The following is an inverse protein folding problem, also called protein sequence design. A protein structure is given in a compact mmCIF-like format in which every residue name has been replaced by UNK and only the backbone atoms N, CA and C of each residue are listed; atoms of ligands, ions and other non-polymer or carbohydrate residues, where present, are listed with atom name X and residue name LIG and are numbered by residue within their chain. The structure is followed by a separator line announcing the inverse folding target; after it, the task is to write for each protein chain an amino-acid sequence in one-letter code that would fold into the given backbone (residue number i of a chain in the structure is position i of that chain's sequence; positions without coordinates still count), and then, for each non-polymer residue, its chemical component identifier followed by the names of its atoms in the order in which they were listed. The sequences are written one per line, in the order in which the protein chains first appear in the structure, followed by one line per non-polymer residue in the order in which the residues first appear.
data_IF_860692331386
#
_entry.id   IF_860692331386
#
_cell.length_a   1.000
_cell.length_b   1.000
_cell.length_c   1.000
_cell.angle_alpha   90.00
_cell.angle_beta   90.00
_cell.angle_gamma   90.00
#
_symmetry.space_group_name_H-M   'P 1'
#
loop_
_entity.id
_entity.type
_entity.pdbx_description
1 polymer ?
#
# COMPACT_ATOMS: atom_id res chain seq x y z
N UNK A 1 -11.30 -19.57 -8.60
CA UNK A 1 -11.25 -18.55 -7.18
C UNK A 1 -9.60 -18.62 -6.85
N UNK A 2 -9.03 -17.90 -7.88
CA UNK A 2 -7.39 -18.10 -7.86
C UNK A 2 -6.45 -16.99 -8.16
N UNK A 3 -7.17 -15.65 -7.81
CA UNK A 3 -6.07 -15.15 -8.36
C UNK A 3 -5.89 -13.79 -7.39
N UNK A 4 -6.03 -13.81 -5.91
CA UNK A 4 -5.05 -13.05 -5.18
C UNK A 4 -3.96 -13.82 -4.11
N UNK A 5 -3.91 -15.29 -4.09
CA UNK A 5 -2.58 -16.03 -4.11
C UNK A 5 -1.55 -16.15 -4.24
N UNK A 6 -2.08 -15.33 -5.66
CA UNK A 6 -1.01 -15.31 -6.67
C UNK A 6 -0.07 -14.24 -6.83
N UNK A 7 -0.89 -13.17 -5.81
CA UNK A 7 -0.03 -11.92 -6.06
C UNK A 7 1.07 -12.11 -4.27
N UNK A 8 0.77 -13.38 -3.04
CA UNK A 8 1.37 -12.91 -2.48
C UNK A 8 2.62 -14.16 -2.46
N UNK A 9 3.43 -13.69 -3.04
CA UNK A 9 4.98 -14.57 -4.13
C UNK A 9 4.60 -14.35 -5.44
N UNK A 10 4.32 -13.85 -6.16
CA UNK A 10 4.06 -13.43 -7.63
C UNK A 10 6.10 -13.22 -7.89
N UNK A 11 6.55 -14.31 -8.20
CA UNK A 11 8.46 -14.18 -8.62
C UNK A 11 8.88 -13.81 -9.56
N UNK A 12 7.97 -13.22 -10.34
CA UNK A 12 8.05 -12.39 -11.67
C UNK A 12 8.58 -11.12 -11.26
N UNK A 13 8.38 -10.45 -10.81
CA UNK A 13 9.24 -9.11 -10.24
C UNK A 13 9.51 -8.91 -8.85
N UNK A 14 10.41 -7.94 -8.08
CA UNK A 14 10.88 -7.22 -7.19
C UNK A 14 9.54 -6.64 -6.76
N UNK A 15 8.93 -6.95 -5.23
CA UNK A 15 8.12 -6.42 -4.60
C UNK A 15 8.37 -4.48 -4.56
N UNK A 16 7.47 -3.92 -4.44
CA UNK A 16 7.79 -2.30 -3.89
C UNK A 16 8.68 -2.60 -3.00
N UNK A 17 8.74 -3.31 -2.11
CA UNK A 17 9.05 -3.00 -0.66
C UNK A 17 10.54 -3.82 -0.90
N UNK A 18 10.86 -4.56 -1.71
CA UNK A 18 12.21 -5.83 -2.26
C UNK A 18 12.94 -4.13 -2.98
N UNK A 19 12.20 -3.86 -3.59
CA UNK A 19 12.70 -2.05 -4.46
C UNK A 19 13.70 -1.17 -3.75
N UNK A 20 12.23 -0.83 -2.66
CA UNK A 20 12.44 0.66 -1.74
C UNK A 20 14.13 0.25 -0.76
N UNK A 21 13.73 -1.10 -0.11
CA UNK A 21 15.20 -1.88 0.16
C UNK A 21 16.32 -1.86 -0.15
N UNK A 22 16.33 -1.91 -1.85
CA UNK A 22 17.58 -2.15 -2.76
C UNK A 22 17.79 -0.51 -2.51
N UNK A 23 16.96 0.13 -2.98
CA UNK A 23 17.23 1.78 -3.29
C UNK A 23 18.08 2.22 -2.21
N UNK A 24 17.37 2.31 -0.93
CA UNK A 24 17.87 2.58 0.55
C UNK A 24 19.43 2.21 0.73
N UNK A 25 19.56 0.69 0.44
CA UNK A 25 21.03 0.88 0.91
C UNK A 25 21.81 0.80 -0.32
N UNK A 26 21.69 1.11 -1.22
CA UNK A 26 22.81 1.74 -2.31
C UNK A 26 22.88 3.62 -2.00
N UNK A 27 21.66 3.74 -1.72
CA UNK A 27 21.83 5.30 -1.19
C UNK A 27 21.50 5.91 -2.56
N UNK A 28 20.76 5.63 -3.74
CA UNK A 28 20.29 5.92 -4.83
C UNK A 28 19.78 7.05 -4.95
N UNK A 29 19.09 7.36 -3.88
CA UNK A 29 18.53 9.07 -3.51
C UNK A 29 19.67 10.16 -3.73
N UNK A 30 20.74 9.64 -3.67
CA UNK A 30 21.76 10.59 -3.75
C UNK A 30 22.16 10.73 -4.83
N UNK A 31 21.96 10.34 -6.12
CA UNK A 31 22.00 10.24 -7.59
C UNK A 31 21.43 11.53 -8.18
N UNK A 32 20.35 11.84 -7.43
CA UNK A 32 19.16 12.86 -7.75
C UNK A 32 19.56 14.17 -6.91
N UNK A 33 19.90 15.23 -7.58
CA UNK A 33 20.10 16.39 -6.72
C UNK A 33 18.86 17.05 -6.10
N UNK A 34 18.01 16.47 -6.94
CA UNK A 34 16.74 17.21 -6.77
C UNK A 34 16.12 16.27 -5.42
N UNK A 35 15.62 17.34 -4.27
CA UNK A 35 15.41 17.19 -3.02
C UNK A 35 13.47 16.86 -3.00
N UNK A 36 12.93 15.67 -3.88
CA UNK A 36 11.64 15.26 -4.27
C UNK A 36 11.17 14.82 -3.13
N UNK A 37 9.78 15.51 -2.09
CA UNK A 37 9.69 14.17 -1.17
C UNK A 37 8.45 13.23 -1.41
N UNK A 38 8.83 12.28 -0.98
CA UNK A 38 7.22 11.33 -1.40
C UNK A 38 6.49 10.82 -0.40
N UNK A 39 5.14 11.31 -0.67
CA UNK A 39 4.11 10.82 0.86
C UNK A 39 4.16 9.29 0.62
N UNK A 40 3.53 8.92 1.61
CA UNK A 40 2.73 7.22 1.43
C UNK A 40 4.06 6.44 1.56
N UNK A 41 5.07 7.02 2.16
CA UNK A 41 6.26 5.38 1.77
C UNK A 41 6.68 5.59 1.15
N UNK A 42 6.67 6.52 -0.21
CA UNK A 42 7.14 6.26 -1.59
C UNK A 42 8.50 6.80 -1.36
N UNK A 43 9.45 6.60 -2.55
CA UNK A 43 10.57 6.48 -2.69
C UNK A 43 11.37 7.10 -4.32
N UNK A 44 12.31 7.97 -4.43
CA UNK A 44 12.52 8.25 -5.54
C UNK A 44 12.72 7.81 -6.63
N UNK A 45 12.45 7.64 -7.52
CA UNK A 45 13.22 7.32 -8.75
C UNK A 45 14.29 7.84 -9.04
N UNK A 46 15.52 6.98 -8.79
CA UNK A 46 16.91 7.34 -9.17
C UNK A 46 17.03 7.54 -10.44
N UNK A 47 16.53 7.30 -11.55
CA UNK A 47 16.52 7.01 -13.22
C UNK A 47 15.86 8.32 -13.30
N UNK A 48 15.13 8.98 -13.10
CA UNK A 48 14.00 10.23 -13.59
C UNK A 48 14.72 11.62 -12.23
N UNK A 49 15.07 11.10 -11.68
CA UNK A 49 14.68 12.23 -10.25
C UNK A 49 13.79 13.03 -10.47
N UNK A 50 12.54 12.91 -11.00
CA UNK A 50 11.60 13.56 -10.87
C UNK A 50 10.38 13.21 -11.10
N UNK A 51 10.39 11.76 -10.69
CA UNK A 51 8.99 11.36 -10.38
C UNK A 51 9.12 10.08 -8.76
N UNK A 52 8.05 9.72 -8.12
CA UNK A 52 8.31 8.80 -7.04
C UNK A 52 8.02 7.31 -7.64
N UNK A 53 8.66 6.10 -7.23
CA UNK A 53 7.77 4.69 -6.80
C UNK A 53 6.70 4.98 -5.51
N UNK A 54 5.66 4.71 -6.07
CA UNK A 54 4.68 4.92 -4.86
C UNK A 54 4.53 3.06 -4.98
N UNK A 55 3.77 3.15 -3.64
CA UNK A 55 3.21 1.39 -3.48
C UNK A 55 1.76 1.52 -4.06
N UNK A 56 1.30 0.16 -3.75
CA UNK A 56 0.43 -0.04 -4.50
C UNK A 56 -0.98 0.56 -4.15
N UNK A 57 -1.68 0.95 -4.86
CA UNK A 57 -2.80 1.84 -4.73
C UNK A 57 -2.55 3.54 -4.41
N UNK A 58 -1.32 3.79 -4.61
CA UNK A 58 -1.12 5.14 -4.88
C UNK A 58 -0.43 5.80 -6.23
N UNK A 59 -0.59 6.73 -6.61
CA UNK A 59 -0.13 7.76 -7.80
C UNK A 59 0.15 8.52 -7.59
N UNK A 60 0.26 9.67 -8.60
CA UNK A 60 1.28 10.83 -8.79
C UNK A 60 2.73 10.76 -8.76
N UNK A 61 3.06 12.46 -8.91
CA UNK A 61 4.23 12.33 -9.23
C UNK A 61 5.29 12.07 -7.82
N UNK A 62 4.93 12.36 -6.42
CA UNK A 62 4.93 12.23 -5.21
C UNK A 62 4.24 11.26 -4.30
N UNK A 63 3.45 10.43 -5.27
CA UNK A 63 2.18 9.40 -4.43
C UNK A 63 1.33 10.07 -3.06
N UNK A 64 0.58 11.08 -4.16
CA UNK A 64 0.01 12.14 -3.24
C UNK A 64 -1.88 11.55 -3.51
N UNK A 65 -1.75 10.98 -4.58
CA UNK A 65 -2.85 10.65 -4.92
C UNK A 65 -3.07 9.01 -4.52
N UNK A 66 -4.26 9.02 -4.40
CA UNK A 66 -4.80 7.25 -4.31
C UNK A 66 -5.09 6.91 -6.06
N UNK A 67 -5.15 6.02 -6.26
CA UNK A 67 -5.48 4.95 -7.47
C UNK A 67 -6.65 5.06 -7.22
N UNK A 68 -7.36 6.07 -8.49
CA UNK A 68 -8.61 5.92 -9.24
C UNK A 68 -9.20 4.04 -9.41
N UNK A 69 -9.94 3.73 -8.36
CA UNK A 69 -10.87 2.64 -8.14
C UNK A 69 -11.20 1.77 -9.93
N UNK A 70 -10.81 1.13 -10.25
CA UNK A 70 -11.00 0.06 -12.00
C UNK A 70 -11.94 -0.60 -11.31
N UNK A 71 -12.85 -0.66 -12.31
CA UNK A 71 -14.24 -1.85 -12.65
C UNK A 71 -15.56 -0.55 -12.80
N UNK A 72 -16.61 -1.66 -13.02
CA UNK A 72 -18.09 -1.15 -13.09
C UNK A 72 -18.16 -0.32 -12.02
N UNK A 73 -18.26 -0.34 -10.60
CA UNK A 73 -19.03 -0.01 -9.68
C UNK A 73 -17.85 0.52 -9.17
N UNK A 74 -18.10 2.13 -7.91
CA UNK A 74 -17.19 2.77 -7.28
C UNK A 74 -16.94 2.15 -5.70
N UNK A 75 -15.47 1.84 -5.71
CA UNK A 75 -14.66 1.42 -4.70
C UNK A 75 -14.23 2.13 -3.88
N UNK A 76 -12.99 1.76 -2.54
CA UNK A 76 -11.94 2.48 -2.21
C UNK A 76 -12.58 4.20 -1.93
N UNK A 77 -11.48 4.64 -1.14
CA UNK A 77 -11.91 6.22 0.02
C UNK A 77 -10.78 6.28 0.94
N UNK A 78 -10.59 7.70 1.28
CA UNK A 78 -10.00 7.94 2.55
C UNK A 78 -11.43 7.84 3.67
N UNK A 79 -10.36 7.31 5.05
CA UNK A 79 -11.36 6.72 6.29
C UNK A 79 -10.70 6.84 6.94
N UNK A 80 -11.45 8.38 7.80
CA UNK A 80 -11.01 8.92 9.42
C UNK A 80 -11.08 7.90 10.52
N UNK A 81 -10.57 7.70 11.51
CA UNK A 81 -10.42 6.34 12.05
C UNK A 81 -10.41 7.29 13.74
N UNK A 82 -11.42 7.48 14.40
CA UNK A 82 -11.19 8.10 15.41
C UNK A 82 -11.28 7.61 16.89
N UNK A 83 -12.48 6.54 17.17
CA UNK A 83 -11.96 5.66 18.51
C UNK A 83 -13.06 4.32 18.24
N UNK A 84 -13.94 4.05 17.10
CA UNK A 84 -14.31 2.89 16.97
C UNK A 84 -14.23 2.52 16.48
N UNK A 85 -14.01 0.78 16.59
CA UNK A 85 -14.02 0.01 15.23
C UNK A 85 -14.98 0.10 13.93
N UNK A 86 -13.99 -0.07 12.94
CA UNK A 86 -15.13 -0.07 11.52
C UNK A 86 -14.19 -0.85 11.19
N UNK A 87 -15.36 -1.47 10.35
CA UNK A 87 -14.87 -2.37 9.03
C UNK A 87 -14.96 -2.45 7.88
N UNK A 88 -13.70 -2.56 7.53
CA UNK A 88 -13.60 -2.53 6.11
C UNK A 88 -14.08 -4.37 5.10
N UNK A 89 -15.15 -3.92 4.86
CA UNK A 89 -15.59 -5.54 4.28
C UNK A 89 -16.05 -5.22 2.39
N UNK A 90 -15.32 -6.72 1.62
CA UNK A 90 -16.05 -6.69 0.56
C UNK A 90 -17.97 -6.55 0.91
N UNK A 91 -18.07 -6.35 -0.19
CA UNK A 91 -20.41 -6.32 -0.20
C UNK A 91 -20.18 -8.08 -0.30
N UNK A 92 -21.02 -8.40 0.79
CA UNK A 92 -21.51 -9.66 0.94
C UNK A 92 -20.77 -10.18 2.03
N UNK A 93 -20.17 -9.61 2.74
CA UNK A 93 -19.87 -10.44 3.89
C UNK A 93 -20.40 -9.65 5.74
N UNK A 94 -21.09 -10.96 6.33
CA UNK A 94 -20.74 -12.33 6.95
C UNK A 94 -22.26 -13.10 6.00
N UNK A 95 -23.15 -12.89 5.09
CA UNK A 95 -24.12 -13.63 4.41
C UNK A 95 -24.93 -13.51 3.17
N UNK A 96 -24.76 -14.72 2.45
CA UNK A 96 -25.44 -14.66 1.38
C UNK A 96 -25.00 -13.93 -0.47
N UNK A 97 -25.33 -14.46 -1.40
CA UNK A 97 -24.27 -14.67 -2.08
C UNK A 97 -23.96 -13.72 -3.65
N UNK A 98 -22.95 -13.43 -4.23
CA UNK A 98 -23.21 -13.55 -5.59
C UNK A 98 -22.90 -12.16 -5.74
N UNK A 99 -22.33 -11.58 -5.15
CA UNK A 99 -21.94 -10.24 -5.32
C UNK A 99 -20.12 -10.28 -4.96
N UNK A 100 -19.74 -11.68 -6.69
CA UNK A 100 -18.22 -11.07 -6.82
C UNK A 100 -17.73 -9.79 -7.24
N UNK A 101 -16.70 -9.96 -6.24
CA UNK A 101 -15.57 -8.98 -6.70
C UNK A 101 -16.07 -8.93 -8.67
N UNK A 102 -15.94 -8.04 -9.27
CA UNK A 102 -16.21 -8.19 -10.99
C UNK A 102 -14.98 -8.32 -10.77
N UNK A 103 -14.40 -9.21 -12.03
CA UNK A 103 -13.24 -9.42 -11.98
C UNK A 103 -12.39 -8.31 -12.95
N UNK A 104 -11.42 -8.04 -12.12
CA UNK A 104 -10.36 -6.48 -12.99
C UNK A 104 -11.14 -5.20 -11.77
N UNK A 105 -11.83 -5.49 -11.05
CA UNK A 105 -12.24 -4.66 -9.27
C UNK A 105 -11.03 -4.49 -8.56
N UNK A 106 -10.42 -2.93 -8.66
CA UNK A 106 -9.21 -2.75 -7.80
C UNK A 106 -9.90 -1.54 -6.96
N UNK A 107 -9.66 -2.04 -5.84
CA UNK A 107 -10.10 -1.02 -4.66
C UNK A 107 -9.03 -0.56 -3.73
N UNK A 108 -8.93 0.61 -3.59
CA UNK A 108 -7.93 1.34 -2.81
C UNK A 108 -8.40 2.23 -1.63
N UNK A 109 -8.20 1.47 0.13
CA UNK A 109 -8.37 2.36 1.05
C UNK A 109 -7.29 2.81 1.89
N UNK A 110 -7.33 4.51 1.99
CA UNK A 110 -6.69 5.09 3.33
C UNK A 110 -6.95 5.39 3.84
N UNK A 111 -6.48 4.47 5.21
CA UNK A 111 -6.68 4.79 6.55
C UNK A 111 -6.37 6.19 7.08
N UNK A 112 -6.57 6.79 7.42
CA UNK A 112 -6.08 8.41 8.71
C UNK A 112 -6.52 8.16 9.80
N UNK A 113 -5.56 7.73 10.76
CA UNK A 113 -5.97 7.94 12.19
C UNK A 113 -5.66 9.60 12.93
N UNK A 114 -6.56 9.57 13.54
CA UNK A 114 -7.01 11.08 13.90
C UNK A 114 -5.60 10.72 15.19
N UNK A 115 -4.57 12.17 15.49
CA UNK A 115 -3.36 12.05 16.56
C UNK A 115 -4.08 11.97 17.85
N UNK A 116 -3.90 10.60 18.37
CA UNK A 116 -4.85 10.02 19.63
C UNK A 116 -4.87 8.61 19.56
N UNK A 117 -5.24 7.91 18.37
CA UNK A 117 -5.18 6.41 18.32
C UNK A 117 -3.87 5.77 17.40
N UNK A 118 -2.51 6.08 18.29
CA UNK A 118 -1.47 5.31 18.13
C UNK A 118 -2.03 3.58 17.62
N UNK A 119 -1.69 3.11 16.40
CA UNK A 119 -2.19 1.80 15.96
C UNK A 119 -1.63 0.81 17.43
N UNK A 120 -2.61 0.42 18.29
CA UNK A 120 -2.59 -0.66 19.22
C UNK A 120 -2.78 -1.79 18.52
N UNK A 121 -1.34 -1.97 17.10
CA UNK A 121 -1.36 -3.35 17.19
C UNK A 121 -0.61 -4.13 18.56
N UNK A 122 -1.34 -5.40 18.83
CA UNK A 122 -0.47 -5.85 19.31
C UNK A 122 1.02 -5.88 19.11
N UNK A 123 1.98 -6.31 19.95
CA UNK A 123 2.89 -5.66 20.03
C UNK A 123 3.65 -6.59 18.77
N UNK A 124 4.76 -6.33 18.00
CA UNK A 124 5.71 -7.62 17.34
C UNK A 124 5.81 -8.63 18.05
N UNK A 125 5.42 -9.88 18.02
CA UNK A 125 5.63 -10.82 18.55
C UNK A 125 6.77 -11.28 18.81
N UNK A 126 7.03 -11.02 20.05
CA UNK A 126 8.49 -11.42 20.80
C UNK A 126 9.35 -12.57 20.52
N UNK A 127 8.34 -13.43 20.20
CA UNK A 127 8.72 -14.77 19.67
C UNK A 127 9.03 -14.62 18.23
N UNK A 128 9.04 -13.90 17.37
CA UNK A 128 9.76 -13.90 15.89
C UNK A 128 11.01 -13.44 16.21
N UNK A 129 12.49 -14.00 16.45
CA UNK A 129 13.26 -13.84 15.95
C UNK A 129 13.66 -12.72 14.83
N UNK A 130 14.08 -11.51 15.26
CA UNK A 130 14.86 -10.97 14.19
C UNK A 130 16.15 -11.68 13.14
N UNK A 131 16.10 -11.54 12.11
CA UNK A 131 17.33 -12.07 11.53
C UNK A 131 18.14 -10.53 11.73
N UNK A 132 18.92 -11.35 12.82
CA UNK A 132 20.37 -10.32 12.62
C UNK A 132 21.47 -11.21 11.73
N UNK A 133 22.45 -10.61 10.82
CA UNK A 133 23.43 -11.35 10.30
C UNK A 133 24.73 -11.38 11.39
#
# INVERSE_FOLDING_TARGET
MEAYQSTIGDTKHLSFYDLKAVNLMYKCEKLCSNQLVCQQNGFINSKTCDSCWCPDGFTGRSCEKIMTPVGRRPCGGKFKIQSQYSAIGTRGWPHWPDEELEKGQECTWLLKFTAGFADTSPQADPSIPRLTK
#
